data_IF_122256652133
#
_entry.id   IF_122256652133
#
_cell.length_a   1.000
_cell.length_b   1.000
_cell.length_c   1.000
_cell.angle_alpha   90.00
_cell.angle_beta   90.00
_cell.angle_gamma   90.00
#
_symmetry.space_group_name_H-M   'P 1'
#
loop_
_entity.id
_entity.type
_entity.pdbx_description
1 polymer ?
#
# COMPACT_ATOMS: atom_id res chain seq x y z
N UNK A 1 0.29 -3.72 -16.79
CA UNK A 1 -0.32 -2.96 -15.43
C UNK A 1 -1.14 -3.57 -14.70
N UNK A 2 -1.46 -4.24 -13.40
CA UNK A 2 -2.83 -5.29 -13.48
C UNK A 2 -3.02 -3.87 -12.03
N UNK A 3 -4.36 -3.37 -12.32
CA UNK A 3 -5.13 -2.55 -11.08
C UNK A 3 -6.14 -4.04 -10.59
N UNK A 4 -5.33 -3.98 -9.17
CA UNK A 4 -6.45 -4.45 -8.24
C UNK A 4 -7.30 -3.83 -7.36
N UNK A 5 -8.62 -4.03 -6.82
CA UNK A 5 -9.23 -3.33 -5.49
C UNK A 5 -8.84 -4.41 -4.87
N UNK A 6 -8.12 -3.57 -3.62
CA UNK A 6 -7.70 -4.73 -2.37
C UNK A 6 -8.50 -3.93 -0.99
N UNK A 7 -8.74 -5.13 -0.60
CA UNK A 7 -9.01 -4.73 0.99
C UNK A 7 -7.84 -4.70 2.17
N UNK A 8 -7.34 -3.44 1.61
CA UNK A 8 -6.15 -3.43 2.88
C UNK A 8 -6.67 -3.57 4.53
N UNK A 9 -8.12 -2.90 5.08
CA UNK A 9 -8.28 -2.97 6.22
C UNK A 9 -7.63 -2.35 7.62
N UNK A 10 -7.07 -3.37 8.60
CA UNK A 10 -5.87 -2.38 9.66
C UNK A 10 -4.70 -2.76 8.81
N UNK A 11 -4.13 -1.55 8.51
CA UNK A 11 -2.66 -1.77 8.35
C UNK A 11 -1.86 -1.88 9.20
N UNK A 12 -0.78 -2.73 9.32
CA UNK A 12 0.41 -2.67 10.49
C UNK A 12 1.75 -1.58 9.96
N UNK A 13 1.81 -0.35 10.04
CA UNK A 13 2.63 0.33 9.57
C UNK A 13 4.22 -0.09 9.97
N UNK A 14 5.43 0.26 8.87
CA UNK A 14 6.51 -0.01 9.74
C UNK A 14 7.27 1.10 8.48
N UNK A 15 8.16 1.60 9.23
CA UNK A 15 9.40 2.64 8.77
C UNK A 15 10.43 2.21 7.83
N UNK A 16 10.03 0.74 7.48
CA UNK A 16 11.15 0.10 6.70
C UNK A 16 11.25 -1.28 6.82
N UNK A 17 11.63 -1.99 5.32
CA UNK A 17 11.36 -3.54 5.88
C UNK A 17 12.83 -4.02 6.35
N UNK A 18 12.08 -3.98 7.86
CA UNK A 18 12.36 -4.97 8.77
C UNK A 18 12.17 -5.94 9.63
N UNK A 19 11.17 -6.32 7.91
CA UNK A 19 10.01 -7.71 8.62
C UNK A 19 10.60 -9.29 7.96
N UNK A 20 10.55 -9.67 8.17
CA UNK A 20 11.13 -11.56 7.45
C UNK A 20 9.69 -11.92 6.44
N UNK A 21 10.52 -12.65 5.58
CA UNK A 21 9.19 -13.41 5.06
C UNK A 21 8.47 -14.33 5.49
N UNK A 22 7.62 -15.00 6.58
CA UNK A 22 7.29 -15.90 7.18
C UNK A 22 6.78 -15.63 8.69
N UNK A 23 7.53 -14.12 8.84
CA UNK A 23 6.97 -13.44 10.52
C UNK A 23 5.41 -13.33 10.42
N UNK A 24 4.70 -13.87 11.70
CA UNK A 24 3.13 -13.62 11.27
C UNK A 24 2.69 -12.36 11.35
N UNK A 25 1.69 -12.05 11.03
CA UNK A 25 0.94 -10.52 10.44
C UNK A 25 0.67 -10.49 12.28
N UNK A 26 1.20 -9.32 12.78
CA UNK A 26 0.52 -8.99 14.26
C UNK A 26 -0.91 -8.91 14.54
N UNK A 27 -1.42 -9.83 15.38
CA UNK A 27 -2.26 -9.86 16.27
C UNK A 27 -3.74 -8.23 15.83
N UNK A 28 -4.38 -8.59 14.90
CA UNK A 28 -5.38 -7.66 14.79
C UNK A 28 -5.20 -6.60 13.68
N UNK A 29 -3.73 -7.27 12.98
CA UNK A 29 -3.70 -6.61 11.44
C UNK A 29 -3.97 -7.08 10.18
N UNK A 30 -4.19 -6.31 9.02
CA UNK A 30 -5.15 -7.58 7.96
C UNK A 30 -4.04 -7.50 6.92
N UNK A 31 -2.84 -6.30 6.99
CA UNK A 31 -2.46 -6.07 5.27
C UNK A 31 -1.26 -5.12 6.62
N UNK A 32 0.04 -5.35 5.49
CA UNK A 32 1.22 -4.83 6.20
C UNK A 32 1.62 -3.66 5.34
N UNK A 33 2.14 -1.86 5.99
CA UNK A 33 2.52 -0.79 5.18
C UNK A 33 3.65 -0.66 5.26
N UNK A 34 4.43 -0.57 4.12
CA UNK A 34 5.84 0.03 4.25
C UNK A 34 5.67 1.30 4.08
N UNK A 35 6.22 2.36 5.03
CA UNK A 35 5.92 3.75 4.33
C UNK A 35 7.09 4.37 4.14
N UNK A 36 6.82 4.77 2.56
CA UNK A 36 7.81 5.26 1.48
C UNK A 36 7.56 6.77 2.25
N UNK A 37 8.88 7.34 1.80
CA UNK A 37 8.77 8.87 1.73
C UNK A 37 8.08 9.79 0.94
N UNK A 38 7.41 9.40 -0.20
CA UNK A 38 6.45 9.80 -1.19
C UNK A 38 5.41 9.37 -0.99
N UNK A 39 3.80 10.22 -0.96
CA UNK A 39 2.99 9.91 -0.88
C UNK A 39 2.06 10.73 -1.80
N UNK A 40 0.79 9.99 -2.25
CA UNK A 40 -0.01 10.67 -3.41
C UNK A 40 -0.42 12.07 -2.10
N UNK A 41 -0.81 12.92 -2.75
CA UNK A 41 -1.33 14.67 -2.50
C UNK A 41 -2.41 14.16 -1.92
N UNK A 42 -3.43 13.56 -2.65
CA UNK A 42 -4.86 13.09 -2.21
C UNK A 42 -5.07 11.96 -2.99
N UNK A 43 -6.33 11.63 -2.61
CA UNK A 43 -7.27 10.01 -3.37
C UNK A 43 -8.45 10.94 -3.88
N UNK A 44 -8.82 10.24 -4.51
CA UNK A 44 -10.53 10.39 -4.94
C UNK A 44 -11.24 9.06 -4.73
N UNK A 45 -12.50 8.61 -4.84
CA UNK A 45 -13.14 7.39 -4.08
C UNK A 45 -13.82 7.44 -5.61
N UNK A 46 -13.62 6.12 -6.34
CA UNK A 46 -14.60 5.45 -7.26
C UNK A 46 -15.07 4.18 -6.89
N UNK A 47 -16.71 4.24 -7.05
CA UNK A 47 -17.21 2.56 -6.72
C UNK A 47 -17.26 2.46 -5.23
N UNK A 48 -16.91 2.99 -4.24
CA UNK A 48 -16.37 2.80 -3.20
C UNK A 48 -14.79 2.09 -3.01
N UNK A 49 -14.01 3.08 -4.02
CA UNK A 49 -12.32 2.15 -3.98
C UNK A 49 -11.73 3.63 -3.49
N UNK A 50 -10.90 3.88 -3.08
CA UNK A 50 -10.20 4.91 -2.75
C UNK A 50 -8.94 4.33 -4.04
N UNK A 51 -8.86 5.87 -5.04
CA UNK A 51 -7.80 5.84 -5.64
C UNK A 51 -6.86 6.98 -5.94
N UNK A 52 -5.34 6.89 -5.27
CA UNK A 52 -4.30 7.81 -5.16
C UNK A 52 -3.95 8.07 -6.19
N UNK A 53 -4.54 8.85 -6.81
CA UNK A 53 -4.05 9.44 -8.50
C UNK A 53 -3.15 10.93 -8.69
N UNK A 54 -3.43 11.59 -7.17
CA UNK A 54 -2.45 13.01 -7.19
C UNK A 54 -1.16 12.82 -7.06
N UNK A 55 -0.89 14.18 -7.69
CA UNK A 55 0.85 13.89 -7.47
C UNK A 55 1.21 13.99 -5.86
N UNK A 56 2.25 13.41 -6.15
CA UNK A 56 3.42 12.97 -5.39
C UNK A 56 3.58 13.94 -4.14
N UNK A 57 3.98 13.97 -2.75
CA UNK A 57 4.56 15.02 -2.20
C UNK A 57 5.11 14.02 -1.18
N UNK A 58 6.27 14.90 -0.76
CA UNK A 58 7.11 14.28 0.71
C UNK A 58 5.96 14.48 1.61
N UNK A 59 6.85 13.07 2.78
CA UNK A 59 6.56 13.23 4.19
C UNK A 59 7.38 14.08 5.04
N UNK A 60 6.91 14.81 5.69
CA UNK A 60 7.56 16.08 6.54
C UNK A 60 8.29 15.63 7.81
N UNK A 61 8.15 13.92 8.33
CA UNK A 61 8.98 13.23 9.07
C UNK A 61 9.65 12.45 8.09
N UNK A 62 10.63 12.39 8.61
CA UNK A 62 12.07 11.46 8.30
C UNK A 62 11.98 9.64 8.13
N UNK A 63 11.33 9.41 7.42
CA UNK A 63 11.30 8.03 7.21
C UNK A 63 12.58 7.72 7.23
N UNK A 64 13.39 6.75 8.13
CA UNK A 64 14.84 6.21 8.18
C UNK A 64 14.77 5.26 7.43
N UNK A 65 13.74 4.57 6.98
CA UNK A 65 14.08 3.48 5.89
C UNK A 65 13.63 3.71 4.78
N UNK A 66 14.56 3.80 3.74
CA UNK A 66 15.17 3.87 2.14
C UNK A 66 14.12 3.70 1.11
N UNK A 67 12.69 3.79 1.22
CA UNK A 67 11.73 3.52 0.22
C UNK A 67 11.60 4.97 -0.26
N UNK A 68 11.86 4.75 -1.60
CA UNK A 68 11.03 6.25 -2.11
C UNK A 68 9.25 6.44 -1.76
N UNK A 69 8.44 5.39 -2.47
CA UNK A 69 7.19 5.28 -2.49
C UNK A 69 6.94 4.15 -1.49
N UNK A 70 5.67 4.20 -1.06
CA UNK A 70 4.40 2.95 -0.08
C UNK A 70 4.64 1.63 -0.96
N UNK A 71 4.22 0.59 0.17
CA UNK A 71 4.18 -0.46 -0.51
C UNK A 71 3.38 -0.99 0.78
N UNK A 72 2.21 -2.09 -0.41
CA UNK A 72 1.02 -2.79 0.55
C UNK A 72 1.12 -4.24 0.81
N UNK A 73 1.62 -5.17 1.71
CA UNK A 73 1.14 -6.27 1.64
C UNK A 73 0.17 -7.09 2.19
N UNK A 74 -0.41 -7.54 1.18
CA UNK A 74 -1.65 -8.84 1.54
C UNK A 74 -1.46 -9.61 1.67
N UNK A 75 -1.79 -10.88 2.44
CA UNK A 75 -1.24 -12.47 2.42
C UNK A 75 -2.49 -13.29 2.51
N UNK A 76 -3.78 -12.60 2.58
CA UNK A 76 -4.97 -13.69 1.96
C UNK A 76 -5.28 -12.88 0.98
N UNK A 77 -5.18 -13.67 -0.05
CA UNK A 77 -6.14 -13.54 -1.62
C UNK A 77 -7.69 -13.44 -1.74
N UNK A 78 -7.94 -13.68 -0.50
CA UNK A 78 -9.19 -13.56 -0.97
C UNK A 78 -10.03 -11.89 -0.42
N UNK A 79 -9.10 -11.18 -0.33
CA UNK A 79 -8.93 -9.82 -0.50
C UNK A 79 -8.72 -8.84 -1.43
N UNK A 80 -8.42 -9.75 -2.09
CA UNK A 80 -7.63 -8.87 -3.50
C UNK A 80 -8.57 -9.16 -4.96
N UNK A 81 -8.96 -8.54 -5.79
CA UNK A 81 -10.30 -8.60 -6.36
C UNK A 81 -9.33 -8.05 -7.86
N UNK A 82 -9.13 -8.36 -8.98
CA UNK A 82 -8.36 -7.81 -10.01
C UNK A 82 -9.24 -7.03 -10.84
N UNK A 83 -9.47 -6.25 -11.31
CA UNK A 83 -10.15 -5.30 -11.94
C UNK A 83 -10.06 -4.37 -13.58
N UNK A 84 -8.53 -4.22 -13.45
CA UNK A 84 -8.77 -3.67 -14.97
C UNK A 84 -6.76 -4.04 -15.36
N UNK A 85 -6.35 -4.46 -16.38
CA UNK A 85 -5.40 -4.97 -17.19
C UNK A 85 -4.81 -3.43 -18.17
N UNK A 86 -3.94 -3.20 -17.55
CA UNK A 86 -4.03 -1.40 -18.84
C UNK A 86 -2.59 -2.10 -19.20
N UNK A 87 -2.68 -2.10 -20.82
CA UNK A 87 -1.60 -1.83 -21.64
C UNK A 87 -1.10 -0.94 -21.86
N UNK A 88 0.11 -1.17 -21.40
CA UNK A 88 1.01 0.60 -21.90
C UNK A 88 1.73 0.39 -22.99
N UNK A 89 2.09 1.40 -23.82
CA UNK A 89 3.29 0.77 -24.72
C UNK A 89 4.06 2.02 -24.76
#
# INVERSE_FOLDING_TARGET
MLLCRVALGKCYSLNSWNYNWGDEMPKGYDSIHVVGQKHPLSSITENGVVMPLADFVDRSSRCYGGLEFSEYVVRNSNRILPQYLVIYQ
#
